data_IF_061805462321
#
_entry.id   IF_061805462321
#
_cell.length_a   1.000
_cell.length_b   1.000
_cell.length_c   1.000
_cell.angle_alpha   90.00
_cell.angle_beta   90.00
_cell.angle_gamma   90.00
#
_symmetry.space_group_name_H-M   'P 1'
#
loop_
_entity.id
_entity.type
_entity.pdbx_description
1 polymer ?
#
# COMPACT_ATOMS: atom_id res chain seq x y z
N UNK A 1 3.29 26.54 0.87
CA UNK A 1 3.61 25.66 1.86
C UNK A 1 2.51 25.04 3.15
N UNK A 2 1.86 26.05 3.16
CA UNK A 2 1.04 25.87 4.12
C UNK A 2 -0.33 24.67 3.39
N UNK A 3 -1.01 25.14 2.50
CA UNK A 3 -1.40 24.21 1.97
C UNK A 3 -1.03 22.81 1.30
N UNK A 4 -0.06 22.58 0.93
CA UNK A 4 0.69 21.16 0.95
C UNK A 4 0.70 20.74 2.21
N UNK A 5 1.13 21.55 3.27
CA UNK A 5 0.93 20.86 4.56
C UNK A 5 -0.35 20.34 5.39
N UNK A 6 -1.78 21.01 5.14
CA UNK A 6 -2.81 20.73 5.72
C UNK A 6 -3.28 19.46 4.32
N UNK A 7 -3.00 19.55 3.00
CA UNK A 7 -3.12 18.47 1.77
C UNK A 7 -3.15 17.36 2.65
N UNK A 8 -1.10 17.25 2.70
CA UNK A 8 -0.52 15.94 3.62
C UNK A 8 -1.13 15.37 4.93
N UNK A 9 -1.86 16.65 5.27
CA UNK A 9 -2.03 16.17 6.67
C UNK A 9 -3.77 15.81 6.61
N UNK A 10 -4.58 15.78 5.93
CA UNK A 10 -5.77 15.54 5.40
C UNK A 10 -5.16 14.08 4.97
N UNK A 11 -4.57 13.88 4.11
CA UNK A 11 -4.82 12.92 2.84
C UNK A 11 -4.01 11.79 4.46
N UNK A 12 -2.89 12.01 4.86
CA UNK A 12 -2.68 11.19 6.24
C UNK A 12 -3.91 10.63 7.59
N UNK A 13 -4.71 11.61 7.55
CA UNK A 13 -6.12 10.78 7.83
C UNK A 13 -6.88 10.28 8.13
N UNK A 14 -7.18 10.57 6.59
CA UNK A 14 -8.06 9.56 5.41
C UNK A 14 -7.18 8.18 5.66
N UNK A 15 -6.31 7.94 5.38
CA UNK A 15 -4.97 6.77 4.96
C UNK A 15 -5.42 6.01 6.84
N UNK A 16 -5.21 6.57 7.68
CA UNK A 16 -5.36 6.21 9.13
C UNK A 16 -6.21 5.40 9.27
N UNK A 17 -7.96 6.15 8.81
CA UNK A 17 -9.39 5.40 9.11
C UNK A 17 -9.50 4.15 7.53
N UNK A 18 -8.66 4.33 6.33
CA UNK A 18 -8.74 3.73 5.97
C UNK A 18 -9.39 1.76 5.73
N UNK A 19 -8.56 1.84 6.94
CA UNK A 19 -9.25 -0.04 7.30
C UNK A 19 -10.66 0.26 7.65
N UNK A 20 -11.49 0.85 8.22
CA UNK A 20 -12.87 0.85 8.63
C UNK A 20 -13.56 0.12 7.06
N UNK A 21 -13.84 1.45 6.14
CA UNK A 21 -14.71 0.95 5.40
C UNK A 21 -13.67 -0.47 4.67
N UNK A 22 -13.20 -0.95 4.83
CA UNK A 22 -12.45 -2.45 4.33
C UNK A 22 -13.20 -3.66 4.92
N UNK A 23 -13.15 -3.68 6.75
CA UNK A 23 -13.39 -4.09 7.97
C UNK A 23 -14.71 -4.43 7.34
N UNK A 24 -15.51 -2.72 6.78
CA UNK A 24 -17.17 -3.19 6.88
C UNK A 24 -17.67 -3.86 5.71
N UNK A 25 -16.90 -3.65 4.48
CA UNK A 25 -17.09 -4.63 3.07
C UNK A 25 -16.82 -5.96 3.19
N UNK A 26 -15.87 -6.49 4.13
CA UNK A 26 -15.31 -7.68 4.35
C UNK A 26 -16.69 -8.35 5.67
N UNK A 27 -17.46 -7.55 6.21
CA UNK A 27 -18.66 -8.39 6.88
C UNK A 27 -19.59 -7.99 6.10
N UNK A 28 -20.00 -7.38 5.09
CA UNK A 28 -20.94 -7.31 4.36
C UNK A 28 -20.60 -8.64 3.08
N UNK A 29 -19.87 -9.61 3.31
CA UNK A 29 -19.14 -10.56 2.14
C UNK A 29 -18.90 -10.15 1.33
N UNK A 30 -18.04 -9.22 1.02
CA UNK A 30 -17.10 -8.69 -0.15
C UNK A 30 -15.61 -9.03 0.39
N UNK A 31 -15.04 -9.63 0.21
CA UNK A 31 -13.77 -10.33 -0.31
C UNK A 31 -12.89 -9.01 -0.24
N UNK A 32 -11.61 -9.30 0.36
CA UNK A 32 -11.04 -8.02 0.25
C UNK A 32 -9.88 -8.06 -1.11
N UNK A 33 -10.09 -9.23 -1.53
CA UNK A 33 -9.65 -9.55 -3.52
C UNK A 33 -10.59 -8.19 -4.01
N UNK A 34 -11.59 -8.34 -4.10
CA UNK A 34 -12.57 -7.69 -4.98
C UNK A 34 -12.95 -6.25 -4.59
N UNK A 35 -12.37 -5.73 -3.36
CA UNK A 35 -12.77 -4.71 -2.76
C UNK A 35 -10.99 -4.05 -3.30
N UNK A 36 -10.14 -4.62 -3.41
CA UNK A 36 -8.32 -4.30 -3.90
C UNK A 36 -8.59 -3.77 -4.98
N UNK A 37 -9.39 -4.86 -6.12
CA UNK A 37 -9.22 -4.79 -7.39
C UNK A 37 -10.51 -3.49 -7.56
N UNK A 38 -11.54 -3.43 -6.87
CA UNK A 38 -12.49 -2.43 -8.08
C UNK A 38 -11.91 -1.26 -7.19
N UNK A 39 -11.57 -1.20 -5.85
CA UNK A 39 -10.84 0.27 -5.63
C UNK A 39 -9.48 0.66 -6.79
N UNK A 40 -8.46 -0.28 -7.22
CA UNK A 40 -7.38 -0.17 -7.81
C UNK A 40 -8.00 0.32 -9.23
N UNK A 41 -9.12 -0.16 -9.91
CA UNK A 41 -9.89 -0.24 -11.51
C UNK A 41 -10.19 1.41 -11.35
N UNK A 42 -10.89 1.63 -10.40
CA UNK A 42 -11.27 2.89 -10.58
C UNK A 42 -10.08 4.36 -10.58
N UNK A 43 -9.18 3.94 -9.39
CA UNK A 43 -8.41 4.76 -9.47
C UNK A 43 -7.50 4.46 -10.42
N UNK A 44 -7.73 4.19 -11.71
CA UNK A 44 -6.98 3.73 -12.93
C UNK A 44 -7.27 4.65 -13.51
N UNK A 45 -8.60 4.96 -13.54
CA UNK A 45 -9.59 5.91 -14.65
C UNK A 45 -8.99 7.10 -14.45
N UNK A 46 -8.78 7.83 -12.99
CA UNK A 46 -8.48 9.09 -13.02
C UNK A 46 -7.59 9.80 -13.65
N UNK A 47 -6.37 9.03 -13.87
CA UNK A 47 -5.29 9.79 -14.57
C UNK A 47 -5.45 9.75 -16.32
N UNK A 48 -6.55 9.17 -16.64
CA UNK A 48 -6.26 8.74 -18.20
C UNK A 48 -6.60 10.30 -18.81
N UNK A 49 -7.32 11.00 -18.32
CA UNK A 49 -7.88 11.88 -19.08
C UNK A 49 -6.69 13.20 -19.52
N UNK A 50 -5.83 12.83 -18.37
CA UNK A 50 -4.64 13.71 -18.56
C UNK A 50 -3.42 13.14 -19.47
N UNK A 51 -3.15 11.57 -19.80
CA UNK A 51 -2.54 10.85 -20.30
C UNK A 51 -2.80 10.60 -22.05
N UNK A 52 -4.02 11.28 -22.36
CA UNK A 52 -4.61 11.34 -23.57
C UNK A 52 -3.70 11.52 -24.88
N UNK A 53 -2.56 11.90 -24.44
CA UNK A 53 -1.45 12.66 -25.52
C UNK A 53 -0.34 11.64 -25.51
N UNK A 54 -0.07 11.46 -26.61
CA UNK A 54 1.45 10.34 -26.72
C UNK A 54 2.67 10.65 -26.05
N UNK A 55 2.68 12.39 -26.22
CA UNK A 55 3.61 13.22 -25.65
C UNK A 55 4.00 13.16 -24.02
N UNK A 56 2.76 12.51 -23.37
CA UNK A 56 2.80 12.09 -22.03
C UNK A 56 3.28 10.73 -21.33
N UNK A 57 3.67 10.00 -22.25
CA UNK A 57 4.21 8.53 -22.47
C UNK A 57 5.42 9.00 -21.93
N UNK A 58 6.09 9.23 -22.57
CA UNK A 58 7.45 9.66 -22.68
C UNK A 58 8.20 9.54 -20.89
N UNK A 59 9.05 8.94 -21.43
CA UNK A 59 9.66 8.04 -20.04
C UNK A 59 8.62 7.34 -18.82
N UNK A 60 7.41 6.74 -19.28
CA UNK A 60 6.58 5.91 -18.56
C UNK A 60 7.88 4.60 -17.99
N UNK A 61 8.20 4.14 -19.13
CA UNK A 61 9.24 2.71 -18.73
C UNK A 61 10.39 3.19 -17.66
N UNK A 62 10.49 4.59 -17.03
CA UNK A 62 11.83 4.76 -16.37
C UNK A 62 10.71 4.90 -15.28
N UNK A 63 9.34 5.16 -15.09
CA UNK A 63 9.00 5.57 -14.08
C UNK A 63 7.84 4.57 -13.34
N UNK A 64 7.29 3.56 -14.22
CA UNK A 64 6.70 2.54 -14.03
C UNK A 64 7.23 1.22 -13.07
N UNK A 65 7.98 1.54 -12.90
CA UNK A 65 8.62 -0.03 -12.08
C UNK A 65 8.31 0.71 -10.31
N UNK A 66 8.66 1.75 -10.23
CA UNK A 66 7.93 2.80 -8.61
C UNK A 66 6.78 2.48 -8.83
N UNK A 67 5.91 3.27 -9.81
CA UNK A 67 4.29 2.81 -9.61
C UNK A 67 4.14 1.53 -9.51
N UNK A 68 4.40 0.30 -10.22
CA UNK A 68 4.08 -0.44 -10.32
C UNK A 68 4.38 -1.49 -8.65
N UNK A 69 5.78 -1.09 -8.28
CA UNK A 69 5.76 -1.60 -6.84
C UNK A 69 4.98 -1.13 -5.43
N UNK A 70 4.69 0.04 -5.70
CA UNK A 70 3.78 1.07 -4.82
C UNK A 70 2.79 0.10 -4.58
N UNK A 71 2.04 0.26 -5.78
CA UNK A 71 0.51 -0.26 -6.27
C UNK A 71 0.41 -1.35 -5.71
N UNK A 72 1.48 -2.35 -5.95
CA UNK A 72 1.53 -4.01 -5.62
C UNK A 72 1.57 -3.67 -3.75
N UNK A 73 2.27 -2.99 -3.30
CA UNK A 73 2.61 -2.92 -2.38
C UNK A 73 0.98 -2.54 -1.58
N UNK A 74 0.56 -1.26 -1.63
CA UNK A 74 -0.70 -0.92 -1.39
C UNK A 74 -1.59 -2.20 -1.36
N UNK A 75 -1.92 -2.40 -2.63
CA UNK A 75 -2.90 -3.94 -2.62
C UNK A 75 -2.21 -4.70 -1.86
N UNK A 76 -1.55 -5.92 -1.81
CA UNK A 76 -1.00 -6.25 -0.65
C UNK A 76 -1.23 -5.99 0.60
N UNK A 77 -1.50 -4.42 1.16
CA UNK A 77 -2.03 -3.42 2.27
C UNK A 77 -3.23 -4.04 2.71
N UNK A 78 -4.03 -3.64 1.33
CA UNK A 78 -4.88 -3.77 1.55
C UNK A 78 -5.80 -5.22 1.79
N UNK A 79 -5.29 -6.37 1.19
CA UNK A 79 -5.81 -7.45 1.52
C UNK A 79 -5.15 -8.04 2.62
N UNK A 80 -4.17 -7.50 3.36
CA UNK A 80 -3.82 -7.96 4.56
C UNK A 80 -4.58 -7.50 5.56
N UNK A 81 -5.04 -6.67 5.70
CA UNK A 81 -6.17 -5.51 6.69
C UNK A 81 -7.22 -6.83 6.84
N UNK A 82 -7.57 -7.22 5.97
CA UNK A 82 -8.75 -8.65 5.95
C UNK A 82 -8.54 -9.72 5.94
N UNK A 83 -7.16 -10.34 5.75
CA UNK A 83 -6.45 -11.44 6.64
C UNK A 83 -6.05 -11.78 7.97
N UNK A 84 -5.27 -10.54 8.54
CA UNK A 84 -5.46 -10.60 9.89
C UNK A 84 -5.63 -9.57 10.74
N UNK A 85 -5.28 -9.74 11.73
CA UNK A 85 -5.25 -8.59 12.83
C UNK A 85 -5.05 -7.12 12.41
N UNK A 86 -5.72 -5.70 12.60
CA UNK A 86 -5.56 -4.83 11.81
C UNK A 86 -3.79 -4.18 12.67
N UNK A 87 -4.08 -4.29 14.08
CA UNK A 87 -3.07 -3.80 14.60
C UNK A 87 -1.34 -4.08 13.99
N UNK A 88 -1.66 -5.74 13.97
CA UNK A 88 -0.50 -6.22 13.33
C UNK A 88 -0.03 -5.74 12.29
N UNK A 89 -1.04 -6.52 11.26
CA UNK A 89 -0.71 -6.02 9.22
C UNK A 89 -0.28 -4.48 9.44
N UNK A 90 -0.87 -3.49 10.63
CA UNK A 90 -0.23 -1.83 10.69
C UNK A 90 1.55 -1.97 10.77
N UNK A 91 1.58 -2.22 12.04
CA UNK A 91 3.29 -2.77 12.82
C UNK A 91 3.23 -3.15 11.87
N UNK A 92 3.23 -4.60 11.10
CA UNK A 92 4.51 -4.80 10.14
C UNK A 92 4.58 -4.74 8.47
N UNK A 93 3.72 -3.92 8.61
CA UNK A 93 3.94 -2.43 7.60
C UNK A 93 4.71 -1.01 7.45
N UNK A 94 4.59 -0.99 8.89
CA UNK A 94 5.43 -0.18 9.41
C UNK A 94 6.29 -0.09 9.62
N UNK A 95 7.20 -1.30 9.83
CA UNK A 95 9.28 -1.69 9.52
C UNK A 95 9.62 -1.48 7.89
N UNK A 96 8.49 -0.64 6.97
CA UNK A 96 8.83 0.33 6.01
C UNK A 96 10.07 1.51 6.00
N UNK A 97 10.57 1.98 7.17
CA UNK A 97 11.40 2.97 7.37
C UNK A 97 12.94 1.82 7.90
N UNK A 98 12.82 0.80 8.53
CA UNK A 98 13.67 -0.35 8.87
C UNK A 98 14.40 -0.39 7.21
N UNK A 99 13.50 -1.09 5.92
CA UNK A 99 13.52 -1.77 5.39
C UNK A 99 14.25 -0.61 4.01
N UNK A 100 13.76 0.37 4.01
CA UNK A 100 14.63 1.55 3.37
C UNK A 100 15.58 1.99 4.13
N UNK A 101 15.79 2.02 4.82
CA UNK A 101 17.28 2.73 5.72
C UNK A 101 18.14 1.54 5.17
N UNK A 102 17.63 -0.05 5.09
CA UNK A 102 18.33 -1.18 4.86
C UNK A 102 18.85 -1.00 2.73
N UNK A 103 17.52 -0.46 2.53
CA UNK A 103 17.71 -0.65 0.85
C UNK A 103 18.90 0.74 0.98
N UNK A 104 19.02 1.62 1.51
CA UNK A 104 19.47 2.73 1.21
C UNK A 104 20.88 2.43 1.52
N UNK A 105 21.27 1.53 2.52
CA UNK A 105 22.96 1.07 3.06
C UNK A 105 22.99 0.41 1.73
N UNK A 106 22.40 -0.85 1.29
CA UNK A 106 22.83 -1.42 0.52
C UNK A 106 22.80 -1.23 -1.01
N UNK A 107 21.93 -0.39 -1.72
CA UNK A 107 21.96 0.21 -2.74
C UNK A 107 22.18 1.40 -3.58
N UNK A 108 22.68 2.65 -2.43
CA UNK A 108 23.23 3.59 -2.39
C UNK A 108 24.67 3.79 -1.22
N UNK A 109 24.97 2.71 -1.05
CA UNK A 109 26.22 2.95 -0.04
C UNK A 109 25.75 4.07 1.11
N UNK A 110 24.80 4.30 1.20
CA UNK A 110 24.47 5.40 2.59
C UNK A 110 25.15 5.08 4.19
N UNK A 111 25.76 6.07 4.76
CA UNK A 111 26.19 6.02 6.25
C UNK A 111 25.09 5.99 7.24
N UNK A 112 24.83 4.85 8.14
CA UNK A 112 23.60 4.75 9.07
C UNK A 112 24.16 5.93 10.09
N UNK A 113 23.54 6.99 9.98
CA UNK A 113 23.30 7.50 11.66
C UNK A 113 23.06 7.31 12.34
N UNK A 114 23.16 7.53 13.32
CA UNK A 114 23.09 7.61 14.90
C UNK A 114 21.88 7.66 15.20
N UNK A 115 21.40 9.33 14.66
CA UNK A 115 20.04 9.76 14.21
C UNK A 115 19.21 8.98 13.96
N UNK A 116 19.49 8.43 12.72
CA UNK A 116 18.27 7.76 11.81
C UNK A 116 18.04 6.34 12.92
N UNK A 117 19.10 5.81 13.53
CA UNK A 117 18.52 4.57 14.19
C UNK A 117 17.72 4.84 14.98
N UNK A 118 17.93 5.65 15.67
CA UNK A 118 17.25 6.16 17.28
C UNK A 118 16.18 6.35 16.61
N UNK A 119 15.98 7.00 15.51
CA UNK A 119 14.44 7.53 15.09
C UNK A 119 13.95 6.55 15.19
N UNK A 120 14.64 5.49 14.10
CA UNK A 120 13.87 4.17 13.84
C UNK A 120 12.90 3.92 15.12
N UNK A 121 13.73 3.63 15.86
CA UNK A 121 13.85 2.29 17.75
C UNK A 121 12.87 3.50 17.98
N UNK A 122 12.68 4.74 18.07
CA UNK A 122 11.81 6.13 19.06
C UNK A 122 10.89 5.71 18.11
N UNK A 123 10.46 5.99 16.98
CA UNK A 123 9.14 5.63 16.09
C UNK A 123 8.47 4.31 15.95
N UNK A 124 9.51 3.04 16.15
CA UNK A 124 8.58 2.05 16.34
C UNK A 124 8.03 1.65 17.65
N UNK A 125 9.23 1.94 18.42
CA UNK A 125 8.47 1.73 20.15
C UNK A 125 7.39 2.95 20.62
N UNK A 126 7.21 3.77 20.09
CA UNK A 126 5.96 4.49 19.72
C UNK A 126 4.98 3.99 19.51
N UNK A 127 5.07 3.83 17.72
CA UNK A 127 3.82 2.55 17.91
C UNK A 127 3.58 1.82 18.23
N UNK A 128 4.60 0.62 18.58
CA UNK A 128 4.10 -0.10 19.56
C UNK A 128 3.32 -0.12 21.13
N UNK A 129 4.32 0.80 21.47
CA UNK A 129 3.37 1.29 22.62
C UNK A 129 1.92 1.97 22.40
N UNK A 130 1.38 2.66 21.45
CA UNK A 130 -0.07 3.44 21.33
C UNK A 130 -0.27 2.26 20.88
N UNK A 131 -0.45 1.17 20.25
CA UNK A 131 -0.75 -0.08 19.36
C UNK A 131 -1.14 -1.44 20.22
N UNK A 132 -1.06 -1.12 21.97
CA UNK A 132 -0.98 -2.18 23.07
C UNK A 132 0.10 -3.32 22.58
N UNK A 133 1.19 -2.80 21.86
CA UNK A 133 1.96 -4.48 21.38
C UNK A 133 3.30 -4.64 22.47
N UNK A 134 2.49 -4.21 23.81
CA UNK A 134 3.82 -4.59 24.73
C UNK A 134 4.50 -5.90 25.29
N UNK A 135 3.47 -7.11 24.68
CA UNK A 135 4.24 -8.12 25.47
C UNK A 135 4.89 -8.70 24.45
N UNK A 136 4.46 -8.91 23.33
CA UNK A 136 5.47 -9.63 22.03
C UNK A 136 6.25 -8.77 20.82
N UNK A 137 6.80 -9.40 20.13
CA UNK A 137 7.98 -8.85 18.84
C UNK A 137 6.73 -8.84 17.98
N UNK A 138 6.67 -7.62 17.25
CA UNK A 138 5.83 -7.83 15.81
C UNK A 138 6.66 -8.99 14.53
N UNK A 139 6.11 -10.40 15.28
CA UNK A 139 6.74 -11.41 13.70
C UNK A 139 5.42 -11.85 13.35
N UNK A 140 5.66 -12.40 12.01
CA UNK A 140 4.46 -12.81 11.59
C UNK A 140 4.30 -14.07 11.81
N UNK A 141 2.72 -14.24 11.63
CA UNK A 141 1.96 -15.45 12.53
C UNK A 141 1.56 -16.16 11.71
N UNK A 142 0.45 -15.73 10.30
CA UNK A 142 0.20 -16.15 9.33
C UNK A 142 0.22 -15.22 8.30
N UNK A 143 -0.48 -15.53 7.00
CA UNK A 143 -0.43 -15.45 5.60
C UNK A 143 -0.77 -14.10 5.55
N UNK A 144 -1.38 -13.72 6.02
CA UNK A 144 -1.72 -12.61 6.12
C UNK A 144 -0.47 -11.50 6.61
N UNK A 145 -0.30 -11.83 7.98
CA UNK A 145 1.01 -10.78 8.50
C UNK A 145 2.16 -10.96 7.40
N UNK A 146 2.49 -12.10 7.13
CA UNK A 146 3.43 -12.02 5.81
C UNK A 146 3.07 -11.03 4.58
N UNK A 147 1.70 -11.09 4.08
CA UNK A 147 1.43 -10.51 3.01
C UNK A 147 1.75 -8.45 3.70
N UNK A 148 1.11 -8.13 4.68
CA UNK A 148 1.46 -7.30 5.44
C UNK A 148 3.32 -6.71 5.57
N UNK A 149 3.72 -7.80 5.97
CA UNK A 149 5.66 -7.41 5.48
C UNK A 149 6.07 -7.23 4.32
N UNK A 150 5.80 -8.04 3.41
CA UNK A 150 5.99 -7.78 2.18
C UNK A 150 5.51 -6.42 1.80
N UNK A 151 4.30 -6.27 1.84
CA UNK A 151 3.97 -5.31 1.12
C UNK A 151 4.58 -3.64 1.48
N UNK A 152 5.55 -4.05 3.14
CA UNK A 152 6.17 -2.73 3.51
C UNK A 152 7.54 -2.95 2.68
N UNK A 153 7.82 -3.75 2.95
CA UNK A 153 9.45 -4.37 1.61
C UNK A 153 9.25 -3.66 0.49
N UNK A 154 8.07 -4.00 -0.53
CA UNK A 154 7.56 -3.55 -1.58
C UNK A 154 7.42 -1.74 -1.46
N UNK A 155 6.51 -1.45 -0.90
CA UNK A 155 6.37 0.37 -0.26
C UNK A 155 8.35 0.77 0.22
N UNK A 156 8.43 0.35 0.68
CA UNK A 156 10.34 0.88 0.77
C UNK A 156 10.98 0.96 -0.66
N UNK A 157 11.05 -0.23 -1.50
CA UNK A 157 11.91 -0.21 -2.49
C UNK A 157 10.91 0.62 -3.54
N UNK A 158 9.66 0.59 -3.52
CA UNK A 158 8.82 1.13 -4.92
C UNK A 158 9.41 3.01 -4.15
N UNK A 159 9.37 3.27 -2.59
CA UNK A 159 9.89 4.92 -2.66
C UNK A 159 10.93 5.53 -3.18
N UNK A 160 12.11 4.34 -2.80
CA UNK A 160 13.04 4.38 -3.22
C UNK A 160 13.37 4.84 -4.48
N UNK A 161 12.89 3.65 -5.51
CA UNK A 161 13.20 3.76 -7.00
C UNK A 161 12.23 5.29 -7.20
N UNK A 162 11.34 5.29 -7.02
CA UNK A 162 10.82 7.01 -6.93
C UNK A 162 11.16 8.07 -6.64
N UNK A 163 12.21 8.36 -5.59
CA UNK A 163 13.21 9.27 -4.74
C UNK A 163 14.57 8.97 -6.02
N UNK A 164 15.14 8.22 -6.24
CA UNK A 164 15.97 7.86 -7.24
C UNK A 164 15.62 8.44 -8.77
N UNK A 165 14.55 8.72 -8.74
CA UNK A 165 13.93 8.80 -10.25
C UNK A 165 12.86 9.91 -10.22
N UNK A 166 12.99 11.25 -9.82
CA UNK A 166 11.44 11.75 -9.43
C UNK A 166 11.12 11.95 -11.26
N UNK A 167 9.76 12.05 -10.77
CA UNK A 167 8.49 11.81 -11.93
C UNK A 167 8.55 13.65 -12.31
N UNK A 168 8.60 14.05 -14.05
CA UNK A 168 8.04 15.95 -13.42
C UNK A 168 6.54 15.74 -13.86
N UNK A 169 5.49 14.82 -13.41
CA UNK A 169 4.63 15.07 -13.27
C UNK A 169 3.48 14.24 -12.35
N UNK A 170 2.69 13.80 -12.48
CA UNK A 170 1.76 13.35 -11.56
C UNK A 170 1.36 12.07 -11.84
N UNK A 171 0.30 12.23 -13.38
CA UNK A 171 -0.40 11.30 -14.24
C UNK A 171 0.60 10.54 -14.33
N UNK A 172 1.29 10.24 -14.90
CA UNK A 172 2.06 8.80 -14.82
C UNK A 172 2.56 8.42 -13.91
N UNK A 173 2.74 8.72 -12.56
CA UNK A 173 3.10 7.85 -11.27
C UNK A 173 1.91 7.24 -11.01
N UNK A 174 0.78 8.06 -10.74
CA UNK A 174 -0.58 7.65 -10.33
C UNK A 174 -1.06 6.40 -11.40
N UNK A 175 -1.45 6.72 -12.88
CA UNK A 175 -1.41 5.31 -13.41
C UNK A 175 -0.44 3.97 -13.37
N UNK A 176 0.73 4.28 -12.99
CA UNK A 176 1.74 3.09 -12.87
C UNK A 176 1.03 2.25 -11.66
N UNK A 177 0.85 3.70 -10.46
CA UNK A 177 0.71 2.80 -9.06
C UNK A 177 -0.89 2.25 -9.09
N UNK A 178 -1.99 2.70 -9.70
CA UNK A 178 -2.94 1.95 -10.15
C UNK A 178 -2.91 0.44 -10.61
N UNK A 179 -2.30 0.97 -12.11
CA UNK A 179 -1.83 -0.54 -12.79
C UNK A 179 -0.90 -1.40 -12.18
N UNK A 180 -0.27 -1.15 -11.30
CA UNK A 180 0.52 -2.45 -10.27
C UNK A 180 -0.40 -2.48 -9.24
N UNK A 181 -1.26 -2.25 -8.82
CA UNK A 181 -2.66 -2.31 -7.87
C UNK A 181 -3.37 -3.36 -8.60
N UNK A 182 -3.88 -3.12 -9.64
CA UNK A 182 -5.19 -3.69 -10.48
C UNK A 182 -4.29 -5.07 -10.65
N UNK A 183 -2.80 -5.28 -11.32
CA UNK A 183 -2.14 -6.20 -11.84
C UNK A 183 -2.27 -7.57 -10.56
N UNK A 184 -1.43 -6.77 -8.91
CA UNK A 184 -1.52 -7.66 -8.28
C UNK A 184 -2.69 -8.30 -7.48
N UNK A 185 -3.81 -7.23 -7.45
CA UNK A 185 -5.04 -7.27 -6.82
C UNK A 185 -5.55 -8.37 -7.72
N UNK A 186 -5.72 -8.57 -8.72
CA UNK A 186 -6.34 -9.64 -9.73
C UNK A 186 -5.55 -10.62 -9.63
N UNK A 187 -4.23 -10.83 -9.69
CA UNK A 187 -3.44 -12.19 -9.06
C UNK A 187 -3.80 -12.50 -7.72
N UNK A 188 -4.21 -11.91 -7.01
CA UNK A 188 -4.77 -12.65 -5.22
C UNK A 188 -6.00 -12.55 -5.58
N UNK A 189 -7.01 -12.28 -6.01
CA UNK A 189 -8.28 -12.67 -6.44
C UNK A 189 -8.30 -13.92 -7.27
N UNK A 190 -7.50 -14.16 -8.26
CA UNK A 190 -7.24 -15.21 -9.14
C UNK A 190 -6.85 -16.53 -7.93
N UNK A 191 -5.83 -15.83 -7.78
CA UNK A 191 -5.54 -17.45 -6.42
C UNK A 191 -6.34 -17.64 -5.57
N UNK A 192 -7.18 -16.38 -4.95
CA UNK A 192 -8.24 -16.42 -3.90
C UNK A 192 -9.26 -17.88 -4.71
N UNK A 193 -9.60 -17.31 -6.00
CA UNK A 193 -10.82 -17.86 -6.34
C UNK A 193 -10.50 -19.60 -6.25
N UNK A 194 -8.86 -19.66 -7.26
CA UNK A 194 -8.68 -21.11 -6.90
C UNK A 194 -8.70 -21.96 -5.94
N UNK A 195 -8.60 -21.19 -4.80
CA UNK A 195 -7.90 -22.29 -4.05
C UNK A 195 -9.50 -22.12 -2.64
N UNK A 196 -10.62 -21.59 -3.64
CA UNK A 196 -11.71 -21.20 -2.60
C UNK A 196 -11.41 -20.21 -1.23
N UNK A 197 -10.87 -19.37 -1.08
CA UNK A 197 -10.47 -18.57 -0.04
C UNK A 197 -11.40 -17.42 0.12
N UNK A 198 -11.50 -17.31 1.58
CA UNK A 198 -12.52 -15.86 1.72
C UNK A 198 -12.91 -14.87 1.06
N UNK A 199 -11.34 -14.34 0.89
CA UNK A 199 -11.05 -13.44 -0.16
C UNK A 199 -11.85 -12.82 -2.16
N UNK A 200 -11.87 -13.98 -2.08
CA UNK A 200 -12.88 -14.23 -3.20
C UNK A 200 -14.31 -14.08 -3.34
N UNK A 201 -14.94 -14.26 -1.96
CA UNK A 201 -16.58 -13.77 -1.62
C UNK A 201 -16.69 -12.60 -2.17
N UNK A 202 -18.04 -12.89 -3.19
CA UNK A 202 -18.43 -12.36 -3.84
C UNK A 202 -19.97 -11.79 -3.51
N UNK A 203 -20.63 -12.04 -2.69
CA UNK A 203 -22.20 -11.96 -1.80
C UNK A 203 -22.59 -10.60 -1.85
N UNK A 204 -22.26 -9.67 -1.40
CA UNK A 204 -22.66 -8.54 -1.47
C UNK A 204 -22.03 -7.43 -2.43
N UNK A 205 -21.26 -7.92 -3.33
CA UNK A 205 -20.03 -7.20 -4.29
C UNK A 205 -21.25 -5.53 -5.06
N UNK A 206 -22.01 -6.25 -5.80
CA UNK A 206 -23.29 -5.13 -6.06
C UNK A 206 -23.71 -4.40 -5.60
N UNK A 207 -24.55 -4.71 -4.62
CA UNK A 207 -24.65 -3.23 -3.55
C UNK A 207 -23.95 -2.56 -2.68
N UNK A 208 -22.80 -2.90 -2.80
CA UNK A 208 -21.34 -2.58 -2.19
C UNK A 208 -20.80 -1.82 -2.88
N UNK A 209 -20.84 -1.65 -4.62
CA UNK A 209 -19.97 -0.96 -5.00
C UNK A 209 -19.76 1.17 -5.23
N UNK A 210 -21.22 1.39 -4.80
CA UNK A 210 -21.32 2.62 -4.82
C UNK A 210 -20.66 3.22 -3.41
N UNK A 211 -20.27 2.15 -2.30
CA UNK A 211 -19.40 2.37 -1.10
C UNK A 211 -17.76 2.33 -1.39
N UNK A 212 -18.04 1.27 -2.41
CA UNK A 212 -15.95 1.23 -3.41
C UNK A 212 -15.47 2.46 -3.62
N UNK A 213 -16.19 3.18 -4.43
CA UNK A 213 -16.33 3.95 -5.87
C UNK A 213 -16.17 4.96 -4.95
N UNK A 214 -16.64 5.67 -3.85
CA UNK A 214 -16.49 7.03 -3.17
C UNK A 214 -15.93 6.82 -2.59
#
# INVERSE_FOLDING_TARGET
HLFASIAVAVCGSVWGVFWLPLRWLDAQGVGGGWTALVFNLVSLLAPLPFLLSRAKWVGFARHAPAGLLLGTAFSLYTVSLVMTDVLHAILLFYLTPVWSTLAARILFNERLTLSRVIAIVLGLSGMAILLGATDRLPMPRNAGDWVALISGMLWAAGTMHSYARPASGVALPVFSFSLGGVISSALVLAVALQMDLPLAASGALVPSLPWIIL
#
